data_IF_730082230434
#
_entry.id   IF_730082230434
#
_cell.length_a   1.000
_cell.length_b   1.000
_cell.length_c   1.000
_cell.angle_alpha   90.00
_cell.angle_beta   90.00
_cell.angle_gamma   90.00
#
_symmetry.space_group_name_H-M   'P 1'
#
loop_
_entity.id
_entity.type
_entity.pdbx_description
1 polymer ?
#
# COMPACT_ATOMS: atom_id res chain seq x y z
N UNK A 1 -17.16 -10.74 -9.16
CA UNK A 1 -17.44 -9.36 -9.80
C UNK A 1 -17.01 -8.23 -8.84
N UNK A 2 -15.54 -7.70 -9.04
CA UNK A 2 -15.02 -6.71 -7.87
C UNK A 2 -16.32 -5.44 -8.08
N UNK A 3 -16.80 -5.38 -6.95
CA UNK A 3 -17.31 -4.14 -6.40
C UNK A 3 -16.98 -2.88 -6.88
N UNK A 4 -17.17 -2.01 -7.86
CA UNK A 4 -16.12 -0.99 -7.71
C UNK A 4 -15.80 -0.30 -6.72
N UNK A 5 -15.00 0.35 -6.50
CA UNK A 5 -14.10 1.43 -5.17
C UNK A 5 -14.55 2.97 -5.97
N UNK A 6 -15.20 3.59 -5.36
CA UNK A 6 -15.31 5.06 -6.23
C UNK A 6 -14.34 5.96 -5.42
N UNK A 7 -13.62 6.34 -5.71
CA UNK A 7 -12.34 7.42 -5.15
C UNK A 7 -12.69 8.86 -5.20
N UNK A 8 -12.97 9.95 -4.82
CA UNK A 8 -13.32 11.52 -4.27
C UNK A 8 -12.35 12.14 -3.88
N UNK A 9 -11.68 13.12 -4.39
CA UNK A 9 -10.65 14.25 -3.60
C UNK A 9 -11.38 15.51 -3.92
N UNK A 10 -11.70 15.91 -2.48
CA UNK A 10 -13.08 17.35 -2.71
C UNK A 10 -11.79 18.57 -2.91
N UNK A 11 -11.61 19.74 -3.82
CA UNK A 11 -11.04 20.68 -4.11
C UNK A 11 -10.36 21.51 -2.88
N UNK A 12 -11.43 21.11 -1.64
CA UNK A 12 -11.24 22.36 -0.79
C UNK A 12 -10.34 21.35 0.03
N UNK A 13 -9.72 20.28 -0.24
CA UNK A 13 -8.66 19.58 0.79
C UNK A 13 -7.51 19.55 -0.01
N UNK A 14 -6.00 19.10 0.83
CA UNK A 14 -4.97 19.18 0.03
C UNK A 14 -5.20 18.33 -1.15
N UNK A 15 -4.28 18.91 -2.27
CA UNK A 15 -4.22 17.35 -3.50
C UNK A 15 -3.65 16.16 -3.15
N UNK A 16 -4.59 15.31 -2.54
CA UNK A 16 -3.92 13.58 -2.61
C UNK A 16 -3.74 13.30 -3.80
N UNK A 17 -3.94 13.95 -4.88
CA UNK A 17 -3.55 12.85 -5.91
C UNK A 17 -2.10 12.63 -6.24
N UNK A 18 -1.20 13.75 -6.01
CA UNK A 18 -0.36 13.99 -6.32
C UNK A 18 0.84 13.30 -5.63
N UNK A 19 -0.04 13.06 -4.39
CA UNK A 19 1.00 12.07 -2.96
C UNK A 19 0.45 10.75 -3.18
N UNK A 20 0.10 10.48 -4.33
CA UNK A 20 -0.65 8.69 -4.23
C UNK A 20 -1.41 8.19 -3.81
N UNK A 21 -2.83 9.31 -3.29
CA UNK A 21 -3.63 8.24 -2.88
C UNK A 21 -5.06 9.06 -2.59
N UNK A 22 -6.32 8.93 -2.22
CA UNK A 22 -7.49 9.35 -2.38
C UNK A 22 -7.61 9.97 -1.16
N UNK A 23 -8.47 11.03 -0.71
CA UNK A 23 -9.14 11.90 0.36
C UNK A 23 -10.45 10.94 0.47
N UNK A 24 -11.24 10.50 -0.02
CA UNK A 24 -12.18 9.34 0.24
C UNK A 24 -12.47 8.58 -0.64
N UNK A 25 -12.81 7.12 0.19
CA UNK A 25 -13.23 5.81 -0.70
C UNK A 25 -14.42 5.30 -0.55
N UNK A 26 -15.52 5.38 -1.48
CA UNK A 26 -16.99 4.79 -0.98
C UNK A 26 -16.77 3.33 -1.53
N UNK A 27 -17.37 2.02 -1.23
CA UNK A 27 -17.54 1.04 -1.13
C UNK A 27 -18.96 0.73 -1.30
N UNK A 28 -19.94 -0.33 -1.67
CA UNK A 28 -20.96 -1.05 -1.54
C UNK A 28 -20.90 -2.10 -0.85
N UNK A 29 -22.02 -2.26 -0.06
CA UNK A 29 -21.95 -3.59 0.60
C UNK A 29 -21.18 -4.70 0.39
N UNK A 30 -20.43 -5.28 1.08
CA UNK A 30 -19.45 -7.37 0.56
C UNK A 30 -19.12 -7.45 1.09
N UNK A 31 -18.13 -8.63 0.94
CA UNK A 31 -17.20 -9.03 1.60
C UNK A 31 -15.75 -7.71 2.36
N UNK A 32 -15.43 -7.98 3.10
CA UNK A 32 -14.86 -7.10 3.96
C UNK A 32 -13.68 -7.96 4.25
N UNK A 33 -12.22 -8.09 3.87
CA UNK A 33 -11.14 -8.62 4.26
C UNK A 33 -10.51 -7.46 5.08
N UNK A 34 -9.84 -7.78 6.92
CA UNK A 34 -8.98 -7.08 7.34
C UNK A 34 -7.24 -8.19 7.16
N UNK A 35 -6.52 -7.45 6.46
CA UNK A 35 -5.28 -7.69 6.66
C UNK A 35 -4.57 -7.32 8.08
N UNK A 36 -3.96 -7.90 9.16
CA UNK A 36 -2.79 -7.81 10.04
C UNK A 36 -2.03 -6.81 9.25
N UNK A 37 -1.47 -5.88 9.99
CA UNK A 37 -0.11 -5.01 9.63
C UNK A 37 1.31 -6.13 9.16
N UNK A 38 1.36 -5.73 7.86
CA UNK A 38 2.38 -6.40 7.19
C UNK A 38 3.79 -5.35 7.80
N UNK A 39 5.27 -6.35 7.59
CA UNK A 39 6.11 -5.83 8.27
C UNK A 39 7.41 -6.14 8.07
N UNK A 40 8.43 -6.07 7.73
CA UNK A 40 9.56 -6.54 6.98
C UNK A 40 10.39 -7.84 7.68
N UNK A 41 9.33 -8.68 7.90
CA UNK A 41 9.62 -10.08 8.45
C UNK A 41 9.34 -10.97 7.42
N UNK A 42 10.56 -11.65 6.80
CA UNK A 42 10.62 -13.04 6.24
C UNK A 42 10.08 -14.23 6.78
N UNK A 43 9.60 -15.04 5.97
CA UNK A 43 9.01 -16.58 6.33
C UNK A 43 10.10 -17.42 6.99
N UNK A 44 11.64 -16.97 6.38
CA UNK A 44 12.43 -17.90 6.15
C UNK A 44 13.33 -17.73 8.13
N UNK A 45 12.75 -16.12 8.47
CA UNK A 45 13.28 -15.96 9.62
C UNK A 45 14.76 -15.25 9.33
N UNK A 46 15.11 -15.13 8.00
CA UNK A 46 15.37 -14.29 7.90
C UNK A 46 15.91 -12.43 8.63
N UNK A 47 17.16 -11.92 9.09
CA UNK A 47 17.36 -10.71 9.46
C UNK A 47 16.76 -9.42 8.25
N UNK A 48 15.62 -8.25 9.70
CA UNK A 48 15.12 -7.57 9.39
C UNK A 48 16.15 -6.28 8.61
N UNK A 49 16.35 -6.20 7.53
CA UNK A 49 17.21 -5.07 6.73
C UNK A 49 17.34 -4.06 7.82
N UNK A 50 18.43 -3.06 7.96
CA UNK A 50 18.02 -1.96 8.55
C UNK A 50 18.01 -0.73 7.53
N UNK A 51 17.61 -0.56 6.32
CA UNK A 51 17.74 -0.23 5.09
C UNK A 51 16.04 0.14 5.30
N UNK A 52 15.52 1.37 5.08
CA UNK A 52 14.35 1.45 4.84
C UNK A 52 13.77 0.67 3.47
N UNK A 53 14.13 1.30 2.72
CA UNK A 53 13.88 0.93 0.89
C UNK A 53 13.74 -0.40 0.92
N UNK A 54 15.04 -1.05 1.58
CA UNK A 54 14.67 -2.51 1.30
C UNK A 54 13.73 -3.45 2.70
N UNK A 55 13.35 -2.58 3.80
CA UNK A 55 12.45 -3.28 4.58
C UNK A 55 11.11 -2.97 4.01
N UNK A 56 10.91 -1.60 2.96
CA UNK A 56 9.34 -1.32 2.69
C UNK A 56 9.46 -2.48 1.24
N UNK A 57 10.23 -3.03 0.42
CA UNK A 57 9.93 -3.63 -0.31
C UNK A 57 9.41 -5.56 0.02
N UNK A 58 9.73 -5.70 1.61
CA UNK A 58 9.33 -6.73 2.25
C UNK A 58 8.16 -6.47 2.68
N UNK A 59 8.15 -5.27 3.07
CA UNK A 59 6.72 -5.24 3.29
C UNK A 59 5.64 -5.21 2.60
N UNK A 60 6.16 -4.60 1.20
CA UNK A 60 4.69 -4.54 0.15
C UNK A 60 4.56 -5.93 -0.57
N UNK A 61 5.88 -6.96 -0.15
CA UNK A 61 5.82 -8.82 -1.09
C UNK A 61 5.05 -9.13 -0.24
N UNK A 62 5.00 -9.07 1.06
CA UNK A 62 3.86 -9.52 2.32
C UNK A 62 2.92 -9.23 2.14
N UNK A 63 2.35 -7.90 1.54
CA UNK A 63 0.91 -7.33 1.48
C UNK A 63 0.29 -8.25 0.59
N UNK A 64 1.38 -7.84 -1.20
CA UNK A 64 0.79 -8.73 -2.25
C UNK A 64 0.53 -10.09 -1.89
N UNK A 65 1.22 -11.04 -1.25
CA UNK A 65 0.81 -12.93 -1.19
C UNK A 65 -0.37 -12.35 -0.23
N UNK A 66 -0.49 -11.52 0.77
CA UNK A 66 -2.20 -11.75 1.53
C UNK A 66 -3.27 -10.99 0.59
N UNK A 67 -3.08 -10.37 -0.53
CA UNK A 67 -3.99 -9.84 -1.49
C UNK A 67 -4.33 -11.06 -2.63
N UNK A 68 -3.06 -11.91 -3.13
CA UNK A 68 -3.40 -12.81 -3.79
C UNK A 68 -3.67 -14.30 -3.36
N UNK A 69 -3.63 -14.18 -1.98
CA UNK A 69 -4.54 -15.66 -0.82
C UNK A 69 -5.72 -15.40 -0.79
N UNK A 70 -6.14 -13.51 -1.10
CA UNK A 70 -7.65 -13.32 -0.51
C UNK A 70 -8.54 -13.18 -2.69
N UNK A 71 -7.28 -13.61 -3.29
CA UNK A 71 -7.65 -13.21 -4.84
C UNK A 71 -8.24 -11.84 -5.13
N UNK A 72 -7.61 -10.79 -4.58
CA UNK A 72 -7.50 -9.67 -4.88
C UNK A 72 -6.64 -8.88 -5.82
N UNK A 73 -6.41 -7.72 -5.82
CA UNK A 73 -5.40 -6.54 -6.50
C UNK A 73 -5.19 -5.44 -5.56
N UNK A 74 -4.58 -4.92 -5.81
CA UNK A 74 -4.40 -3.34 -5.19
C UNK A 74 -5.19 -2.24 -5.26
N UNK A 75 -5.64 -2.33 -6.68
CA UNK A 75 -7.38 -1.62 -6.80
C UNK A 75 -8.79 -1.77 -6.06
N UNK A 76 -8.20 -3.18 -5.38
CA UNK A 76 -9.65 -3.45 -4.61
C UNK A 76 -8.98 -3.32 -3.08
N UNK A 77 -8.48 -2.16 -2.78
CA UNK A 77 -7.91 -1.72 -1.37
C UNK A 77 -8.73 -0.83 -1.19
N UNK A 78 -9.71 -0.72 -0.27
CA UNK A 78 -10.58 0.61 0.53
C UNK A 78 -9.52 1.58 1.09
N UNK A 79 -8.65 1.31 1.80
CA UNK A 79 -8.09 1.94 3.11
C UNK A 79 -6.58 1.10 2.97
N UNK A 80 -5.22 2.09 3.12
CA UNK A 80 -3.86 1.63 3.47
C UNK A 80 -3.29 2.55 4.81
N UNK A 81 -3.13 1.69 5.85
CA UNK A 81 -2.51 2.07 7.06
C UNK A 81 -1.27 2.29 7.14
N UNK A 82 0.06 3.12 6.93
CA UNK A 82 1.06 2.96 7.14
C UNK A 82 1.50 3.76 8.35
N UNK A 83 2.26 3.01 8.91
CA UNK A 83 3.04 3.68 10.58
C UNK A 83 4.69 3.16 9.95
N UNK A 84 5.39 4.17 10.32
CA UNK A 84 6.69 4.64 9.90
C UNK A 84 7.83 5.01 11.49
N UNK A 85 8.69 4.63 11.98
CA UNK A 85 8.99 5.28 13.24
C UNK A 85 10.69 6.27 12.46
N UNK A 86 10.73 7.29 13.60
CA UNK A 86 11.59 8.45 13.51
C UNK A 86 11.41 9.19 11.80
N UNK A 87 10.23 9.31 11.82
CA UNK A 87 9.46 10.29 10.16
C UNK A 87 9.94 11.53 10.59
N UNK A 88 11.27 11.89 9.14
CA UNK A 88 11.64 12.78 9.11
C UNK A 88 11.29 13.19 7.54
N UNK A 89 12.38 14.44 7.26
CA UNK A 89 12.32 14.76 5.82
C UNK A 89 12.56 13.72 4.94
N UNK A 90 13.67 13.19 4.65
CA UNK A 90 14.57 11.88 4.48
C UNK A 90 13.54 11.04 4.22
N UNK A 91 13.18 10.64 5.39
CA UNK A 91 12.45 9.22 4.86
C UNK A 91 11.11 9.83 4.40
N UNK A 92 10.52 10.51 4.48
CA UNK A 92 9.27 11.32 3.79
C UNK A 92 9.41 10.97 2.57
N UNK A 93 10.68 11.51 2.14
CA UNK A 93 11.03 11.67 0.23
C UNK A 93 11.12 10.78 0.12
N UNK A 94 11.49 9.38 0.92
CA UNK A 94 11.22 7.89 0.24
C UNK A 94 9.94 7.33 -0.20
N UNK A 95 9.03 8.02 -0.01
CA UNK A 95 7.94 7.98 -0.63
C UNK A 95 8.05 7.58 -2.47
N UNK A 96 8.89 8.39 -3.13
CA UNK A 96 8.94 8.28 -4.14
C UNK A 96 9.26 6.62 -4.58
N UNK A 97 9.93 5.83 -3.81
CA UNK A 97 9.94 4.45 -3.78
C UNK A 97 8.95 3.92 -3.69
N UNK A 98 8.04 4.14 -3.01
CA UNK A 98 6.42 3.43 -2.61
C UNK A 98 5.83 3.82 -4.25
N UNK A 99 5.90 4.62 -4.89
CA UNK A 99 5.34 5.20 -6.12
C UNK A 99 5.87 4.54 -7.54
N UNK A 100 7.26 4.14 -7.10
CA UNK A 100 8.13 3.96 -8.50
C UNK A 100 7.96 2.29 -8.08
N UNK A 101 7.63 1.64 -7.00
CA UNK A 101 6.83 0.06 -6.48
C UNK A 101 5.59 0.39 -7.08
N UNK A 102 5.09 0.93 -7.78
CA UNK A 102 3.53 1.23 -8.02
C UNK A 102 3.34 -0.14 -9.36
N UNK A 103 3.12 -1.01 -9.15
CA UNK A 103 2.78 -2.10 -10.34
C UNK A 103 1.79 -1.40 -10.95
N UNK A 104 2.30 -1.81 -12.06
CA UNK A 104 1.41 -0.88 -13.34
C UNK A 104 0.29 -2.21 -13.74
N UNK A 105 -0.40 -1.61 -14.54
CA UNK A 105 -1.53 -2.79 -14.98
C UNK A 105 -1.49 -3.79 -15.29
N UNK A 106 -0.47 -4.73 -15.02
CA UNK A 106 0.26 -6.22 -15.15
C UNK A 106 0.80 -6.61 -14.39
N UNK A 107 0.58 -5.86 -12.97
CA UNK A 107 1.47 -6.68 -11.94
C UNK A 107 2.55 -6.90 -11.65
N UNK A 108 3.66 -6.20 -12.34
CA UNK A 108 5.04 -6.00 -12.47
C UNK A 108 5.11 -4.96 -11.47
N UNK A 109 6.03 -4.95 -10.24
CA UNK A 109 6.69 -4.60 -9.60
C UNK A 109 8.30 -4.47 -9.83
N UNK A 110 8.71 -3.36 -10.48
CA UNK A 110 9.91 -2.89 -10.22
C UNK A 110 10.88 -2.11 -9.43
#
# INVERSE_FOLDING_TARGET
MSQSIIRLNPPTLPNAGEMGYSQISIVEPGRMAYVSGQVAWRPNGEPVPADLVEQTKIVCSNAKAALDALGATPQDIVIVRVFMIDLNSESLYSKRVISETSCDETGVCE
#
